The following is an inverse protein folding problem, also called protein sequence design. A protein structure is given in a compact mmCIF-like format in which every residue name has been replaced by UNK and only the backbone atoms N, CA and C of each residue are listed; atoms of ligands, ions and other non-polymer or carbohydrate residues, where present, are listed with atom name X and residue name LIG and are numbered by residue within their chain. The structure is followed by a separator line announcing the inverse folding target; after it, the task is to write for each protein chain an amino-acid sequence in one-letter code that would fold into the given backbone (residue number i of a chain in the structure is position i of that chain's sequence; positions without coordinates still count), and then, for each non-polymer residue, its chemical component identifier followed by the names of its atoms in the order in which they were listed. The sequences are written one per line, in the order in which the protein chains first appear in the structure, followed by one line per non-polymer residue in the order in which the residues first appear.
data_IF_911320922879
#
_entry.id   IF_911320922879
#
_cell.length_a   1.000
_cell.length_b   1.000
_cell.length_c   1.000
_cell.angle_alpha   90.00
_cell.angle_beta   90.00
_cell.angle_gamma   90.00
#
_symmetry.space_group_name_H-M   'P 1'
#
loop_
_entity.id
_entity.type
_entity.pdbx_description
1 polymer ?
#
# COMPACT_ATOMS: atom_id res chain seq x y z
N UNK A 1 -24.27 -32.58 7.22
CA UNK A 1 -23.79 -31.74 8.13
C UNK A 1 -23.64 -31.02 7.69
N UNK A 2 -24.40 -29.91 8.32
CA UNK A 2 -24.44 -27.99 8.05
C UNK A 2 -23.62 -27.69 8.94
N UNK A 3 -22.33 -26.93 8.44
CA UNK A 3 -21.27 -26.12 9.20
C UNK A 3 -22.30 -24.75 9.88
N UNK A 4 -22.60 -24.83 10.83
CA UNK A 4 -23.21 -23.23 11.74
C UNK A 4 -22.21 -22.57 11.25
N UNK A 5 -22.31 -21.20 10.70
CA UNK A 5 -21.64 -20.08 10.94
C UNK A 5 -21.35 -19.25 12.00
N UNK A 6 -19.85 -19.17 12.17
CA UNK A 6 -19.08 -18.97 13.17
C UNK A 6 -19.45 -18.28 13.88
N UNK A 7 -19.96 -18.32 14.70
CA UNK A 7 -20.93 -17.12 16.05
C UNK A 7 -19.35 -16.10 16.11
N UNK A 8 -20.03 -15.02 15.08
CA UNK A 8 -18.98 -13.54 15.42
C UNK A 8 -19.13 -13.33 16.92
N UNK A 9 -17.80 -13.09 17.63
CA UNK A 9 -17.07 -13.01 18.93
C UNK A 9 -17.38 -11.72 18.83
N UNK A 10 -18.13 -11.06 19.84
CA UNK A 10 -18.57 -9.78 20.38
C UNK A 10 -17.36 -8.97 20.45
N UNK A 11 -16.44 -9.69 21.21
CA UNK A 11 -14.67 -8.90 21.78
C UNK A 11 -13.99 -8.67 20.57
N UNK A 12 -14.00 -9.91 19.21
CA UNK A 12 -13.72 -9.54 18.36
C UNK A 12 -14.11 -8.50 17.16
N UNK A 13 -15.61 -8.02 17.19
CA UNK A 13 -16.50 -6.98 16.73
C UNK A 13 -15.89 -5.39 17.31
N UNK A 14 -16.10 -5.51 18.61
CA UNK A 14 -15.41 -4.41 19.15
C UNK A 14 -13.99 -4.25 19.30
N UNK A 15 -13.05 -4.75 18.93
CA UNK A 15 -11.81 -4.48 18.99
C UNK A 15 -11.58 -3.68 17.13
N UNK A 16 -12.71 -4.50 16.15
CA UNK A 16 -12.02 -3.95 14.92
C UNK A 16 -13.27 -2.84 14.79
N UNK A 17 -13.80 -2.68 15.64
CA UNK A 17 -14.60 -0.95 15.80
C UNK A 17 -14.17 0.22 16.14
N UNK A 18 -13.20 -0.55 17.12
CA UNK A 18 -12.38 0.68 17.99
C UNK A 18 -11.14 0.69 17.01
N UNK A 19 -10.97 -0.03 16.53
CA UNK A 19 -9.25 0.01 15.88
C UNK A 19 -9.81 0.89 14.40
N UNK A 20 -10.78 0.78 13.88
CA UNK A 20 -11.58 1.50 12.42
C UNK A 20 -11.46 2.73 13.06
N UNK A 21 -12.40 2.70 13.97
CA UNK A 21 -12.23 4.54 14.65
C UNK A 21 -10.77 5.40 15.34
N UNK A 22 -10.05 4.66 15.82
CA UNK A 22 -8.75 5.31 15.97
C UNK A 22 -7.68 5.53 14.61
N UNK A 23 -7.95 4.42 13.87
CA UNK A 23 -7.40 4.92 12.57
C UNK A 23 -8.37 5.77 11.81
N UNK A 24 -9.50 5.83 11.19
CA UNK A 24 -10.23 7.12 10.43
C UNK A 24 -9.74 8.29 11.47
N UNK A 25 -10.40 8.58 12.88
CA UNK A 25 -10.18 9.68 13.46
C UNK A 25 -8.78 10.14 12.91
N UNK A 26 -7.46 9.35 13.16
CA UNK A 26 -6.11 9.80 13.14
C UNK A 26 -6.14 10.11 11.79
N UNK A 27 -6.37 9.29 10.97
CA UNK A 27 -6.39 9.74 9.32
C UNK A 27 -6.80 11.15 8.95
N UNK A 28 -8.24 11.18 9.36
CA UNK A 28 -8.80 12.46 8.71
C UNK A 28 -8.54 13.50 9.18
N UNK A 29 -8.02 13.28 10.30
CA UNK A 29 -7.45 14.35 11.73
C UNK A 29 -6.17 15.15 10.54
N UNK A 30 -5.60 13.95 9.80
CA UNK A 30 -4.18 14.54 9.79
C UNK A 30 -4.41 15.09 8.34
N UNK A 31 -5.45 14.42 7.63
CA UNK A 31 -5.84 15.12 6.32
C UNK A 31 -6.57 16.76 6.75
N UNK A 32 -6.78 16.72 7.71
CA UNK A 32 -7.44 18.16 7.67
C UNK A 32 -6.71 19.25 8.46
N UNK A 33 -5.96 18.65 8.79
CA UNK A 33 -4.75 19.34 9.54
C UNK A 33 -3.43 19.20 8.60
N UNK A 34 -3.51 18.68 7.41
CA UNK A 34 -2.30 18.37 6.39
C UNK A 34 -1.33 19.84 5.67
N UNK A 35 -1.95 21.02 6.29
CA UNK A 35 -1.61 22.48 5.99
C UNK A 35 -0.66 22.74 6.70
N UNK A 36 -0.62 22.14 8.25
CA UNK A 36 0.47 22.50 9.39
C UNK A 36 2.09 21.75 8.86
N UNK A 37 2.62 22.69 9.01
CA UNK A 37 4.42 22.49 8.95
C UNK A 37 4.70 21.14 9.50
N UNK A 38 4.05 20.29 10.45
CA UNK A 38 4.79 19.43 11.36
C UNK A 38 3.27 17.99 10.85
N UNK A 39 2.51 18.23 9.82
CA UNK A 39 1.90 17.27 9.47
C UNK A 39 2.45 16.02 8.50
N UNK A 40 3.26 16.08 7.19
CA UNK A 40 4.04 15.71 6.51
C UNK A 40 5.16 14.69 7.53
N UNK A 41 5.64 15.40 8.66
CA UNK A 41 6.25 14.63 9.36
C UNK A 41 5.41 13.25 10.58
N UNK A 42 4.44 13.48 10.60
CA UNK A 42 3.38 12.45 11.25
C UNK A 42 3.36 11.67 10.19
N UNK A 43 2.45 12.09 8.89
CA UNK A 43 2.55 11.26 8.03
C UNK A 43 3.46 10.45 7.66
N UNK A 44 4.74 10.75 7.90
CA UNK A 44 6.33 10.00 7.52
C UNK A 44 6.17 9.20 8.81
N UNK A 45 5.98 9.39 10.11
CA UNK A 45 6.00 8.20 10.82
C UNK A 45 5.16 7.30 10.80
N UNK A 46 4.03 7.56 10.34
CA UNK A 46 2.88 6.48 10.04
C UNK A 46 3.32 5.47 8.98
N UNK A 47 3.77 6.34 7.61
CA UNK A 47 4.32 5.30 6.37
C UNK A 47 5.98 4.33 7.35
N UNK A 48 6.49 5.11 7.70
CA UNK A 48 7.70 4.72 7.97
C UNK A 48 7.47 3.38 9.52
N UNK A 49 6.07 3.34 10.29
CA UNK A 49 5.85 2.23 11.00
C UNK A 49 4.86 1.41 10.40
N UNK A 50 4.19 1.87 9.32
CA UNK A 50 3.24 0.93 8.32
C UNK A 50 4.96 -0.10 7.99
N UNK A 51 5.64 0.74 6.29
CA UNK A 51 7.10 -0.23 6.20
C UNK A 51 7.19 -1.55 7.37
N UNK A 52 7.62 -1.03 8.28
CA UNK A 52 8.35 -1.67 9.40
C UNK A 52 7.62 -2.56 9.57
N UNK A 53 6.49 -2.68 9.83
CA UNK A 53 5.39 -3.70 10.01
C UNK A 53 5.44 -4.47 9.08
N UNK A 54 4.63 -4.27 8.00
CA UNK A 54 5.21 -4.73 6.12
C UNK A 54 6.30 -5.40 5.47
N UNK A 55 7.43 -5.03 6.49
CA UNK A 55 8.45 -6.03 6.11
C UNK A 55 8.63 -6.83 7.06
N UNK A 56 8.08 -6.83 7.96
CA UNK A 56 8.30 -7.90 9.39
C UNK A 56 7.37 -8.76 8.82
N UNK A 57 6.00 -8.70 8.59
CA UNK A 57 5.35 -9.65 7.54
C UNK A 57 5.91 -10.11 6.80
N UNK A 58 6.08 -9.68 5.53
CA UNK A 58 7.25 -10.45 4.65
C UNK A 58 8.15 -11.39 5.00
N UNK A 59 8.88 -10.46 5.86
CA UNK A 59 9.95 -11.73 6.30
C UNK A 59 9.29 -12.59 7.01
N UNK A 60 8.59 -12.50 8.03
CA UNK A 60 7.45 -13.84 8.74
C UNK A 60 7.28 -14.96 7.69
N UNK A 61 6.49 -14.45 6.43
CA UNK A 61 5.79 -15.57 5.48
C UNK A 61 6.92 -15.76 4.81
N UNK A 62 8.21 -15.89 4.40
CA UNK A 62 9.24 -15.80 4.05
C UNK A 62 10.03 -17.01 4.75
N UNK A 63 9.74 -16.69 6.37
CA UNK A 63 10.25 -17.83 7.18
C UNK A 63 9.47 -18.92 7.20
N UNK A 64 8.32 -19.31 6.63
CA UNK A 64 7.57 -20.03 6.32
C UNK A 64 8.00 -21.41 5.62
N UNK A 65 8.93 -20.49 4.54
CA UNK A 65 9.51 -21.93 3.63
C UNK A 65 10.67 -21.76 3.70
N UNK A 66 11.12 -21.49 5.34
CA UNK A 66 12.41 -21.93 5.25
C UNK A 66 13.26 -20.67 5.19
N UNK A 67 13.32 -19.46 4.23
CA UNK A 67 13.92 -18.14 3.84
C UNK A 67 14.41 -17.46 5.20
N UNK A 68 15.31 -17.06 5.78
CA UNK A 68 15.91 -16.46 6.76
C UNK A 68 15.83 -14.51 5.95
N UNK A 69 15.18 -13.63 5.41
CA UNK A 69 15.46 -12.74 4.64
C UNK A 69 15.52 -11.61 6.38
N UNK A 70 16.67 -10.70 6.15
CA UNK A 70 16.95 -9.82 7.32
C UNK A 70 15.92 -9.08 7.64
N UNK A 71 15.14 -8.93 8.89
CA UNK A 71 14.19 -7.88 8.83
C UNK A 71 14.72 -6.43 9.06
N UNK A 72 15.84 -6.31 9.94
CA UNK A 72 17.05 -4.97 10.31
C UNK A 72 17.34 -4.46 9.04
N UNK A 73 18.02 -5.12 8.07
CA UNK A 73 18.20 -4.02 6.68
C UNK A 73 17.16 -3.72 5.86
N UNK A 74 16.09 -5.06 5.85
CA UNK A 74 15.43 -4.92 4.92
C UNK A 74 13.95 -3.34 5.61
N UNK A 75 14.24 -2.99 6.97
CA UNK A 75 13.38 -1.95 7.40
C UNK A 75 14.84 -0.59 7.25
N UNK A 76 15.78 -1.18 7.27
CA UNK A 76 16.60 0.50 7.48
C UNK A 76 17.14 1.09 5.70
N UNK A 77 16.67 -0.56 5.07
CA UNK A 77 16.61 0.41 3.51
C UNK A 77 15.49 0.88 3.15
N UNK A 78 14.37 0.14 3.27
CA UNK A 78 12.88 0.57 3.27
C UNK A 78 12.72 2.06 3.99
N UNK A 79 13.49 2.42 5.03
CA UNK A 79 13.60 3.87 5.63
C UNK A 79 14.05 4.82 4.81
N UNK A 80 15.55 4.23 4.09
CA UNK A 80 16.40 4.85 3.21
C UNK A 80 14.98 5.47 1.69
N UNK A 81 14.57 4.52 1.54
CA UNK A 81 13.82 5.03 0.52
C UNK A 81 12.65 6.06 0.52
N UNK A 82 11.77 5.76 2.24
CA UNK A 82 11.05 6.62 2.91
C UNK A 82 11.28 8.38 2.59
N UNK A 83 13.07 8.03 3.36
CA UNK A 83 13.59 8.97 3.24
C UNK A 83 14.15 10.03 2.13
N UNK A 84 14.92 9.26 1.13
CA UNK A 84 14.53 9.85 -0.29
C UNK A 84 13.29 10.53 -0.48
N UNK A 85 12.37 10.09 -0.63
CA UNK A 85 10.98 11.03 -1.06
C UNK A 85 10.24 11.59 -0.26
N UNK A 86 10.91 12.37 1.16
CA UNK A 86 10.50 13.33 1.68
C UNK A 86 11.89 14.51 1.50
N UNK A 87 12.97 14.03 1.58
CA UNK A 87 14.09 15.10 1.16
C UNK A 87 14.05 15.54 -0.09
N UNK A 88 13.40 14.88 -1.41
CA UNK A 88 13.96 14.77 -2.69
C UNK A 88 12.71 16.39 -2.87
N UNK A 89 13.21 17.44 -3.24
CA UNK A 89 12.37 17.94 -3.85
C UNK A 89 12.93 18.94 -5.37
N UNK A 90 11.83 19.78 -6.04
CA UNK A 90 12.04 19.77 -7.60
C UNK A 90 13.52 20.64 -7.78
N UNK A 91 14.60 21.22 -6.87
CA UNK A 91 15.68 21.97 -6.57
C UNK A 91 16.48 20.84 -6.23
N UNK A 92 16.32 20.47 -5.15
CA UNK A 92 17.49 19.63 -4.20
C UNK A 92 17.10 18.16 -3.51
N UNK A 93 18.29 17.65 -4.00
CA UNK A 93 17.92 16.03 -4.05
C UNK A 93 19.20 15.82 -3.02
N UNK A 94 19.15 16.12 -2.03
CA UNK A 94 20.08 15.89 -0.57
C UNK A 94 20.57 14.34 -0.30
N UNK A 95 19.44 13.30 -0.81
CA UNK A 95 19.56 12.18 -0.74
C UNK A 95 19.34 11.22 -2.07
N UNK A 96 19.90 11.20 -3.21
CA UNK A 96 19.72 10.75 -4.30
C UNK A 96 19.29 9.81 -4.33
N UNK A 97 18.50 9.09 -5.18
CA UNK A 97 18.01 7.97 -5.39
C UNK A 97 19.22 6.36 -5.67
N UNK A 98 20.25 6.56 -6.46
CA UNK A 98 21.09 6.00 -6.40
C UNK A 98 21.82 5.82 -5.09
N UNK A 99 22.01 6.76 -4.67
CA UNK A 99 22.95 6.65 -3.38
C UNK A 99 22.07 5.87 -2.21
N UNK A 100 20.74 5.71 -2.61
CA UNK A 100 19.91 5.18 -1.50
C UNK A 100 20.17 3.86 -1.74
N UNK A 101 19.98 3.34 -3.40
CA UNK A 101 20.17 1.65 -3.71
C UNK A 101 21.19 1.39 -3.55
N UNK A 102 22.32 2.07 -3.77
CA UNK A 102 23.81 1.57 -3.24
C UNK A 102 24.20 1.30 -1.52
N UNK A 103 23.71 2.09 -0.80
CA UNK A 103 23.58 2.42 0.71
C UNK A 103 22.41 0.97 1.33
N UNK A 104 20.78 0.68 0.34
CA UNK A 104 20.80 -0.27 0.69
C UNK A 104 21.10 -1.50 0.14
N UNK A 105 21.76 -1.53 -0.57
CA UNK A 105 22.40 -2.89 -1.49
C UNK A 105 23.80 -3.40 -0.19
N UNK A 106 24.58 -2.10 -0.20
CA UNK A 106 25.63 -3.05 1.04
C UNK A 106 25.25 -3.31 2.13
N UNK A 107 24.05 -2.61 2.81
CA UNK A 107 23.55 -3.14 4.07
C UNK A 107 23.21 -4.52 3.85
N UNK A 108 22.35 -4.80 2.88
CA UNK A 108 21.63 -6.33 2.63
C UNK A 108 22.35 -7.06 2.48
N UNK A 109 23.61 -6.69 1.89
CA UNK A 109 24.96 -7.63 1.24
C UNK A 109 25.98 -7.96 2.80
N UNK A 110 25.96 -6.98 3.11
CA UNK A 110 26.97 -7.47 4.68
C UNK A 110 26.20 -7.60 5.34
N UNK A 111 24.80 -7.05 5.75
CA UNK A 111 23.98 -7.88 6.32
C UNK A 111 23.96 -9.29 6.93
N UNK A 112 23.92 -9.73 5.40
CA UNK A 112 23.77 -11.33 5.12
C UNK A 112 25.32 -12.12 5.37
N UNK A 113 26.30 -11.04 4.84
CA UNK A 113 27.82 -11.95 4.95
C UNK A 113 27.91 -12.31 6.41
N UNK A 114 27.40 -11.08 7.24
CA UNK A 114 27.62 -11.48 9.02
C UNK A 114 26.88 -12.11 9.49
N UNK A 115 25.38 -12.26 9.05
CA UNK A 115 24.57 -12.49 10.36
C UNK A 115 23.58 -14.09 9.09
N UNK A 116 23.89 -14.46 7.97
CA UNK A 116 23.21 -15.69 7.47
C UNK A 116 24.12 -16.96 7.84
N UNK A 117 23.45 -17.74 8.55
CA UNK A 117 24.14 -19.10 8.75
C UNK A 117 24.10 -20.25 7.87
N UNK A 118 23.21 -20.02 6.76
CA UNK A 118 22.49 -20.82 5.69
C UNK A 118 23.26 -19.93 4.03
N UNK A 119 24.60 -20.55 3.86
CA UNK A 119 24.53 -19.98 1.98
C UNK A 119 23.83 -20.60 1.13
N UNK A 120 23.43 -21.66 1.14
CA UNK A 120 21.93 -22.48 0.10
C UNK A 120 20.86 -21.10 0.22
N UNK A 121 20.84 -20.48 1.13
CA UNK A 121 19.24 -19.38 1.59
C UNK A 121 19.60 -18.40 1.35
N UNK A 122 21.05 -17.89 1.25
CA UNK A 122 21.30 -16.46 1.21
C UNK A 122 20.76 -15.95 0.41
N UNK A 123 20.95 -16.00 -0.78
CA UNK A 123 20.23 -15.68 -2.23
C UNK A 123 19.07 -15.28 -2.14
N UNK A 124 18.24 -16.07 -2.20
CA UNK A 124 16.51 -16.07 -2.17
C UNK A 124 15.92 -14.96 -0.80
N UNK A 125 17.12 -15.12 0.32
CA UNK A 125 16.78 -14.35 1.26
C UNK A 125 17.17 -12.93 1.36
N UNK A 126 18.25 -12.73 0.70
CA UNK A 126 18.50 -11.24 0.47
C UNK A 126 17.70 -10.53 -0.80
N UNK A 127 17.31 -11.21 -1.94
CA UNK A 127 16.23 -10.99 -2.73
C UNK A 127 15.01 -10.75 -2.13
N UNK A 128 14.42 -11.42 -1.35
CA UNK A 128 13.17 -11.10 -0.74
C UNK A 128 13.34 -9.79 0.36
N UNK A 129 14.75 -9.47 0.85
CA UNK A 129 14.92 -8.64 1.77
C UNK A 129 14.45 -7.00 0.59
N UNK A 130 15.36 -7.05 -0.38
CA UNK A 130 15.53 -6.69 -1.36
C UNK A 130 13.80 -5.99 -2.27
N UNK A 131 12.94 -6.71 -2.12
CA UNK A 131 11.37 -7.13 -2.43
C UNK A 131 11.02 -6.11 -1.88
N UNK A 132 11.42 -6.29 -0.34
CA UNK A 132 10.36 -5.73 0.73
C UNK A 132 10.93 -4.24 0.75
N UNK A 133 12.33 -4.03 0.56
CA UNK A 133 12.23 -2.74 0.57
C UNK A 133 11.75 -1.76 -0.50
N UNK A 134 12.01 -2.77 -1.33
CA UNK A 134 11.89 -2.02 -3.28
C UNK A 134 10.17 -1.58 -3.01
N UNK A 135 9.19 -2.73 -2.72
CA UNK A 135 7.87 -2.63 -2.88
C UNK A 135 7.49 -1.56 -1.25
N UNK A 136 7.61 -1.42 -0.46
CA UNK A 136 7.49 -0.92 0.72
C UNK A 136 7.63 0.46 0.36
N UNK A 137 9.05 0.58 0.42
CA UNK A 137 9.84 2.00 0.08
C UNK A 137 9.46 3.08 -1.09
N UNK A 138 8.68 2.56 -2.20
CA UNK A 138 8.33 3.03 -3.42
C UNK A 138 6.92 2.97 -3.25
N UNK A 139 6.12 2.31 -2.91
CA UNK A 139 4.87 2.66 -2.53
C UNK A 139 4.23 3.46 -1.35
N UNK A 140 4.96 3.25 -0.54
CA UNK A 140 4.97 4.64 0.66
C UNK A 140 5.71 5.62 0.46
N UNK A 141 6.54 5.59 0.01
CA UNK A 141 7.43 6.90 -0.42
C UNK A 141 6.81 7.66 -1.10
N UNK A 142 6.36 7.44 -2.58
CA UNK A 142 5.24 8.05 -3.09
C UNK A 142 4.09 8.50 -2.33
N UNK A 143 3.12 7.79 -1.40
CA UNK A 143 2.29 8.24 -0.78
C UNK A 143 2.40 9.75 -0.39
N UNK A 144 4.10 9.34 0.63
CA UNK A 144 4.53 10.38 1.37
C UNK A 144 4.68 11.52 0.52
N UNK A 145 5.47 11.51 -0.94
CA UNK A 145 5.36 12.72 -1.97
C UNK A 145 4.31 12.82 -2.46
N UNK A 146 3.44 12.23 -2.38
CA UNK A 146 1.84 12.99 -2.90
C UNK A 146 1.49 13.72 -1.70
N UNK A 147 1.29 13.22 -0.41
CA UNK A 147 1.22 14.15 1.12
C UNK A 147 1.57 15.81 1.01
N UNK A 148 3.08 15.81 0.34
CA UNK A 148 3.88 16.74 0.07
C UNK A 148 4.23 17.78 -0.73
N UNK A 149 2.82 16.97 -1.57
CA UNK A 149 2.85 18.03 -2.96
C UNK A 149 1.87 19.48 -3.07
N UNK A 150 2.33 20.44 -3.25
CA UNK A 150 1.93 21.51 -3.14
C UNK A 150 1.69 21.93 -4.73
N UNK A 151 -0.28 22.25 -4.62
CA UNK A 151 -1.03 22.68 -6.03
C UNK A 151 -1.86 24.07 -5.73
N UNK A 152 -2.83 24.37 -7.28
CA UNK A 152 -3.19 25.55 -7.08
C UNK A 152 -4.20 25.94 -5.91
N UNK A 153 -4.88 24.87 -5.36
CA UNK A 153 -5.27 24.85 -4.34
C UNK A 153 -4.96 24.13 -2.62
N UNK A 154 -5.59 25.06 -1.95
CA UNK A 154 -5.20 24.71 -0.37
C UNK A 154 -5.02 23.13 -0.01
N UNK A 155 -4.12 22.59 0.46
CA UNK A 155 -4.17 21.03 1.15
C UNK A 155 -3.80 20.25 -0.30
N UNK A 156 -3.45 20.47 -1.19
CA UNK A 156 -3.53 19.43 -2.45
C UNK A 156 -2.61 18.34 -1.75
N UNK A 157 -1.80 17.74 -1.30
CA UNK A 157 -1.19 16.87 -1.09
C UNK A 157 -2.20 15.94 0.12
N UNK A 158 -3.17 16.36 1.08
CA UNK A 158 -3.82 15.95 1.69
C UNK A 158 -5.26 15.46 0.72
N UNK A 159 -5.64 16.25 -0.29
CA UNK A 159 -6.73 16.02 -0.97
C UNK A 159 -6.75 14.75 -1.88
N UNK A 160 -5.25 14.96 -2.22
CA UNK A 160 -4.17 13.65 -3.22
C UNK A 160 -4.29 12.31 -2.79
N UNK A 161 -4.08 11.94 -1.44
CA UNK A 161 -4.19 11.42 -0.09
C UNK A 161 -5.74 10.62 -0.39
N UNK A 162 -6.38 11.98 0.03
CA UNK A 162 -8.25 11.74 -0.29
C UNK A 162 -8.64 10.86 -1.24
N UNK A 163 -8.24 11.23 -2.06
CA UNK A 163 -8.35 10.92 -3.40
C UNK A 163 -8.02 9.30 -3.47
N UNK A 164 -6.54 8.99 -3.36
CA UNK A 164 -6.41 7.79 -3.54
C UNK A 164 -7.02 6.67 -2.89
N UNK A 165 -7.48 7.09 -1.82
CA UNK A 165 -7.98 6.26 -0.48
C UNK A 165 -9.73 5.59 -1.06
N UNK A 166 -10.35 7.43 -1.41
CA UNK A 166 -11.72 6.93 -1.45
C UNK A 166 -11.67 6.37 -2.84
N UNK A 167 -11.00 6.49 -4.30
CA UNK A 167 -10.78 6.46 -5.27
C UNK A 167 -10.43 4.42 -4.91
N UNK A 168 -9.73 3.83 -4.44
CA UNK A 168 -9.38 2.73 -4.31
C UNK A 168 -10.94 1.63 -3.35
N UNK A 169 -11.13 2.43 -2.26
CA UNK A 169 -11.85 1.49 -1.42
C UNK A 169 -13.39 1.65 -1.87
N UNK A 170 -13.96 2.52 -3.17
CA UNK A 170 -15.01 2.56 -3.81
C UNK A 170 -14.70 0.76 -4.84
N UNK A 171 -14.01 1.11 -5.01
CA UNK A 171 -13.30 -0.24 -6.23
C UNK A 171 -13.43 -1.31 -5.49
N UNK A 172 -12.81 -1.65 -4.15
CA UNK A 172 -13.05 -2.69 -4.00
C UNK A 172 -14.32 -2.78 -3.18
N UNK A 173 -15.15 -2.13 -2.71
CA UNK A 173 -16.28 -2.06 -1.90
C UNK A 173 -17.31 -2.63 -3.34
N UNK A 174 -16.87 -1.98 -4.55
CA UNK A 174 -18.40 -2.73 -5.50
C UNK A 174 -17.28 -3.78 -6.32
N UNK A 175 -16.07 -4.28 -6.38
CA UNK A 175 -15.25 -5.10 -6.93
C UNK A 175 -16.27 -6.69 -5.47
N UNK A 176 -16.13 -6.19 -4.27
CA UNK A 176 -16.98 -7.60 -3.64
C UNK A 176 -18.19 -7.53 -3.52
N UNK A 177 -18.97 -6.48 -3.96
CA UNK A 177 -20.65 -6.78 -4.52
C UNK A 177 -20.88 -7.30 -5.62
N UNK A 178 -20.30 -6.72 -6.32
CA UNK A 178 -20.26 -7.70 -8.08
C UNK A 178 -19.84 -9.16 -8.18
N UNK A 179 -18.36 -8.98 -7.70
CA UNK A 179 -17.84 -10.59 -7.33
C UNK A 179 -18.69 -11.35 -6.71
N UNK A 180 -19.42 -11.01 -5.26
CA UNK A 180 -19.92 -11.84 -4.66
C UNK A 180 -21.46 -12.23 -5.12
N UNK A 181 -21.69 -11.33 -6.25
CA UNK A 181 -23.41 -11.43 -6.27
C UNK A 181 -23.61 -12.29 -8.07
N UNK A 182 -22.62 -11.82 -8.63
CA UNK A 182 -22.14 -12.02 -10.14
C UNK A 182 -21.47 -12.74 -10.88
N UNK A 183 -20.87 -13.15 -9.52
CA UNK A 183 -18.86 -13.67 -9.96
C UNK A 183 -19.16 -14.94 -10.45
N UNK A 184 -18.72 -15.04 -11.60
CA UNK A 184 -18.87 -16.70 -12.21
C UNK A 184 -17.53 -17.28 -13.23
N UNK A 185 -17.04 -15.88 -14.14
CA UNK A 185 -15.55 -16.45 -14.58
C UNK A 185 -14.74 -15.87 -13.29
N UNK A 186 -13.31 -17.39 -13.47
CA UNK A 186 -12.80 -16.52 -12.17
C UNK A 186 -11.16 -15.70 -13.10
N UNK A 187 -11.08 -14.59 -12.40
CA UNK A 187 -9.89 -13.70 -12.65
C UNK A 187 -8.45 -14.39 -12.55
N UNK A 188 -8.23 -15.22 -11.63
CA UNK A 188 -7.05 -15.75 -11.27
C UNK A 188 -7.06 -16.93 -9.80
N UNK A 189 -7.44 -18.54 -10.49
CA UNK A 189 -7.93 -19.38 -10.23
C UNK A 189 -6.69 -19.44 -8.96
N UNK A 190 -5.57 -20.08 -9.17
CA UNK A 190 -4.66 -20.36 -8.59
C UNK A 190 -3.83 -19.30 -7.06
N UNK A 191 -4.17 -17.53 -7.56
CA UNK A 191 -3.72 -16.94 -6.88
C UNK A 191 -4.95 -16.71 -5.98
N UNK A 192 -6.11 -15.61 -5.99
CA UNK A 192 -6.90 -15.73 -5.66
C UNK A 192 -8.21 -16.03 -6.19
N UNK A 193 -8.73 -17.17 -5.55
CA UNK A 193 -10.31 -18.31 -6.34
C UNK A 193 -11.31 -17.66 -5.87
N UNK A 194 -10.99 -16.12 -5.24
CA UNK A 194 -12.54 -15.56 -4.98
C UNK A 194 -12.81 -14.58 -6.12
N UNK A 195 -11.46 -14.10 -6.85
CA UNK A 195 -11.78 -13.03 -7.61
C UNK A 195 -12.30 -13.29 -9.21
N UNK A 196 -13.16 -12.45 -9.53
CA UNK A 196 -13.64 -12.80 -11.16
C UNK A 196 -13.98 -11.63 -11.66
N UNK A 197 -13.80 -12.10 -12.60
CA UNK A 197 -13.63 -10.72 -13.98
C UNK A 197 -15.35 -10.08 -13.91
N UNK A 198 -15.92 -10.57 -12.89
CA UNK A 198 -16.96 -9.51 -12.82
C UNK A 198 -16.96 -8.14 -12.31
N UNK A 199 -15.83 -9.10 -11.00
CA UNK A 199 -15.46 -8.48 -9.77
C UNK A 199 -14.67 -7.36 -10.02
N UNK A 200 -13.97 -7.47 -11.06
CA UNK A 200 -12.83 -6.69 -11.64
C UNK A 200 -13.03 -5.57 -12.23
N UNK A 201 -14.11 -5.96 -13.45
CA UNK A 201 -15.40 -4.70 -13.84
C UNK A 201 -16.03 -3.63 -12.78
N UNK A 202 -16.45 -4.36 -11.59
CA UNK A 202 -17.10 -3.68 -10.87
C UNK A 202 -16.14 -2.65 -9.67
N UNK A 203 -15.16 -3.20 -9.70
CA UNK A 203 -13.71 -2.65 -9.24
C UNK A 203 -13.37 -1.11 -9.84
N UNK A 204 -13.55 -1.26 -11.09
CA UNK A 204 -13.21 -0.75 -12.25
C UNK A 204 -14.40 0.92 -12.25
N UNK A 205 -15.26 0.25 -12.55
CA UNK A 205 -16.75 1.04 -11.74
C UNK A 205 -16.86 1.80 -11.00
N UNK A 206 -16.63 0.83 -9.21
CA UNK A 206 -16.25 1.92 -8.66
C UNK A 206 -15.02 2.85 -8.23
N UNK A 207 -14.23 2.32 -8.86
CA UNK A 207 -13.20 3.71 -9.05
C UNK A 207 -13.45 4.51 -9.71
N UNK A 208 -14.21 4.64 -11.11
CA UNK A 208 -14.81 5.57 -11.43
C UNK A 208 -15.23 6.71 -10.88
N UNK A 209 -16.86 6.02 -9.97
CA UNK A 209 -17.58 6.50 -9.05
C UNK A 209 -16.63 7.46 -8.10
N UNK A 210 -15.52 6.83 -7.73
CA UNK A 210 -14.81 7.44 -6.40
C UNK A 210 -13.98 8.61 -7.02
N UNK A 211 -13.75 8.29 -8.07
CA UNK A 211 -12.77 9.62 -9.04
C UNK A 211 -13.99 10.74 -9.41
N UNK A 212 -15.64 9.93 -10.08
CA UNK A 212 -15.98 11.41 -9.64
C UNK A 212 -16.30 11.87 -8.45
N UNK A 213 -16.74 11.52 -7.52
CA UNK A 213 -17.17 11.71 -5.80
C UNK A 213 -16.02 12.84 -5.66
N UNK A 214 -14.71 12.41 -5.85
CA UNK A 214 -13.43 13.35 -5.46
C UNK A 214 -13.92 14.84 -6.66
N UNK A 215 -14.12 14.51 -7.75
CA UNK A 215 -14.07 15.41 -8.81
C UNK A 215 -15.37 16.51 -7.83
N UNK A 216 -16.29 16.07 -7.73
CA UNK A 216 -17.43 16.54 -7.65
C UNK A 216 -17.57 17.37 -5.65
N UNK A 217 -16.50 16.85 -5.41
CA UNK A 217 -16.89 17.57 -3.80
C UNK A 217 -15.44 18.21 -3.57
N UNK A 218 -14.24 17.29 -3.68
CA UNK A 218 -13.00 17.87 -3.26
C UNK A 218 -12.36 17.89 -3.74
N UNK A 219 -11.72 17.85 -5.50
CA UNK A 219 -10.84 17.95 -6.27
C UNK A 219 -11.73 18.97 -7.52
N UNK A 220 -12.31 20.08 -7.69
CA UNK A 220 -13.10 20.35 -8.67
C UNK A 220 -12.58 21.09 -9.84
N UNK A 221 -11.15 21.27 -9.22
CA UNK A 221 -10.16 21.74 -10.57
C UNK A 221 -10.17 20.10 -11.47
N UNK A 222 -10.35 19.00 -11.78
CA UNK A 222 -9.90 17.59 -12.25
C UNK A 222 -10.84 17.87 -13.14
N UNK A 223 -10.48 17.87 -14.18
CA UNK A 223 -11.70 17.63 -15.37
C UNK A 223 -12.29 16.61 -15.31
N UNK A 224 -12.99 15.70 -16.56
CA UNK A 224 -13.91 14.74 -16.85
C UNK A 224 -12.89 14.02 -17.64
N UNK A 225 -11.64 14.38 -17.90
CA UNK A 225 -10.76 13.07 -18.94
C UNK A 225 -10.03 12.86 -17.40
N UNK A 226 -9.59 13.25 -15.84
CA UNK A 226 -9.15 13.38 -15.15
C UNK A 226 -9.84 12.35 -14.15
N UNK A 227 -11.53 11.74 -14.48
CA UNK A 227 -12.05 11.02 -13.15
C UNK A 227 -11.83 9.95 -14.18
N UNK A 228 -11.97 9.90 -15.52
CA UNK A 228 -11.75 8.41 -16.48
C UNK A 228 -10.58 8.05 -16.50
N UNK A 229 -9.35 8.97 -16.09
CA UNK A 229 -8.44 8.18 -16.65
C UNK A 229 -7.37 7.93 -15.32
N UNK A 230 -8.03 8.76 -14.13
CA UNK A 230 -7.89 8.05 -12.88
C UNK A 230 -8.67 6.22 -11.98
N UNK A 231 -9.91 6.62 -12.71
CA UNK A 231 -10.65 5.93 -12.03
C UNK A 231 -10.02 4.43 -12.69
N UNK A 232 -9.29 4.40 -14.19
CA UNK A 232 -9.21 3.30 -14.61
C UNK A 232 -7.49 2.90 -14.25
N UNK A 233 -6.83 4.06 -14.35
CA UNK A 233 -5.67 3.38 -13.70
C UNK A 233 -5.25 3.08 -12.24
N UNK A 234 -5.49 3.97 -11.64
CA UNK A 234 -5.59 3.21 -10.21
C UNK A 234 -6.74 2.35 -9.86
N UNK A 235 -7.37 2.21 -10.54
CA UNK A 235 -8.15 0.46 -10.25
C UNK A 235 -7.59 -0.63 -10.82
N UNK A 236 -7.18 0.04 -12.21
CA UNK A 236 -6.06 -1.07 -12.52
C UNK A 236 -4.84 -1.47 -11.66
N UNK A 237 -4.10 -0.54 -11.31
CA UNK A 237 -3.06 -0.86 -10.40
C UNK A 237 -3.41 -1.52 -9.03
N UNK A 238 -4.25 -0.87 -8.46
CA UNK A 238 -4.65 -1.37 -7.49
C UNK A 238 -5.04 -2.87 -7.54
N UNK A 239 -5.84 -3.16 -8.11
CA UNK A 239 -6.15 -4.77 -8.39
C UNK A 239 -4.94 -5.49 -8.59
N UNK A 240 -3.76 -5.06 -9.55
CA UNK A 240 -2.98 -5.58 -9.92
C UNK A 240 -1.86 -5.91 -8.73
N UNK A 241 -1.57 -4.99 -7.86
CA UNK A 241 -1.25 -4.81 -6.24
C UNK A 241 -2.25 -5.90 -5.71
N UNK A 242 -3.04 -6.00 -5.71
CA UNK A 242 -3.38 -7.19 -4.46
C UNK A 242 -3.14 -8.15 -4.87
N UNK A 243 -3.40 -8.84 -6.28
CA UNK A 243 -3.27 -9.79 -7.29
C UNK A 243 -0.97 -10.21 -6.57
N UNK A 244 -0.55 -8.97 -7.11
CA UNK A 244 0.78 -9.58 -6.26
C UNK A 244 0.97 -9.87 -4.77
N UNK A 245 0.28 -9.03 -3.79
CA UNK A 245 0.70 -9.59 -2.61
C UNK A 245 -0.31 -10.90 -2.08
N UNK A 246 -1.18 -10.77 -2.88
CA UNK A 246 -1.67 -12.77 -2.74
C UNK A 246 -0.94 -13.55 -3.56
N UNK A 247 -0.18 -13.44 -4.56
CA UNK A 247 0.94 -14.05 -4.89
C UNK A 247 1.80 -14.88 -3.86
N UNK A 248 2.17 -13.56 -3.27
CA UNK A 248 3.44 -14.08 -2.09
C UNK A 248 2.83 -14.94 -0.94
N UNK A 249 1.72 -14.97 -0.73
CA UNK A 249 0.92 -15.21 0.82
C UNK A 249 0.80 -17.21 0.15
N UNK A 250 0.15 -16.78 -1.43
CA UNK A 250 0.16 -18.31 -1.66
C UNK A 250 1.37 -19.27 -2.08
N UNK A 251 2.54 -18.45 -2.19
CA UNK A 251 4.21 -18.78 -2.48
C UNK A 251 4.34 -19.08 -1.33
N UNK A 252 3.68 -18.56 -0.27
CA UNK A 252 4.53 -18.64 1.39
C UNK A 252 3.32 -19.67 1.51
N UNK A 253 2.23 -20.12 1.07
CA UNK A 253 1.65 -21.34 2.02
C UNK A 253 0.64 -20.67 2.99
N UNK A 254 0.74 -19.41 2.88
CA UNK A 254 -0.51 -18.59 3.83
C UNK A 254 -1.38 -18.22 3.31
N UNK A 255 -2.66 -17.75 3.90
CA UNK A 255 -4.19 -17.58 3.39
C UNK A 255 -3.90 -16.07 3.72
N UNK A 256 -3.38 -15.32 5.12
CA UNK A 256 -3.13 -13.82 5.26
C UNK A 256 -1.62 -13.27 5.63
N UNK A 257 -1.61 -12.09 5.85
CA UNK A 257 0.37 -11.93 5.57
C UNK A 257 0.62 -11.85 6.98
N UNK A 258 -0.49 -12.01 8.08
CA UNK A 258 0.39 -11.52 8.75
C UNK A 258 0.33 -12.90 9.95
N UNK A 259 1.40 -13.62 10.05
CA UNK A 259 2.05 -14.60 10.78
C UNK A 259 2.49 -14.49 11.85
N UNK A 260 1.43 -14.99 12.73
CA UNK A 260 1.53 -14.02 14.27
C UNK A 260 1.04 -12.86 14.79
N UNK A 261 1.47 -12.11 14.98
CA UNK A 261 0.67 -10.41 15.54
C UNK A 261 0.35 -9.52 14.21
N UNK A 262 -0.80 -9.55 14.02
CA UNK A 262 -0.56 -9.00 13.02
C UNK A 262 -1.90 -7.35 13.84
N UNK A 263 -2.36 -6.36 13.16
CA UNK A 263 -3.36 -5.14 13.83
C UNK A 263 -4.65 -5.92 14.08
N UNK A 264 -4.59 -5.49 15.31
CA UNK A 264 -5.77 -6.13 16.38
C UNK A 264 -7.16 -5.64 15.54
N UNK A 265 -7.63 -6.82 15.45
CA UNK A 265 -9.15 -7.14 14.55
C UNK A 265 -8.66 -6.57 13.46
N UNK A 266 -7.81 -6.47 12.68
CA UNK A 266 -7.52 -6.00 11.23
C UNK A 266 -6.89 -6.80 10.35
N UNK A 267 -5.89 -7.69 10.70
CA UNK A 267 -4.99 -8.53 9.94
C UNK A 267 -4.09 -8.10 10.06
N UNK A 268 -3.13 -8.17 8.49
CA UNK A 268 -2.04 -8.06 8.52
C UNK A 268 -2.20 -6.34 7.81
N UNK A 269 -0.76 -5.51 7.64
CA UNK A 269 -1.00 -4.46 7.37
C UNK A 269 -0.25 -4.60 6.13
N UNK A 270 0.32 -5.25 5.18
CA UNK A 270 0.62 -5.37 3.73
C UNK A 270 -0.80 -5.60 3.15
N UNK A 271 -1.49 -6.29 3.66
CA UNK A 271 -3.33 -6.95 3.54
C UNK A 271 -4.15 -5.13 3.12
N UNK A 272 -3.33 -4.32 3.71
CA UNK A 272 -4.24 -3.08 3.74
C UNK A 272 -3.68 -1.37 3.05
N UNK A 273 -2.44 -2.18 2.50
CA UNK A 273 -1.46 -1.11 1.60
C UNK A 273 -1.18 -1.49 -0.03
N UNK A 274 -1.59 -2.84 -0.10
CA UNK A 274 -1.49 -3.79 -1.27
C UNK A 274 -1.65 -2.64 -2.39
N UNK A 275 -2.87 -2.51 -2.39
CA UNK A 275 -3.95 -2.21 -3.43
C UNK A 275 -2.78 -0.59 -3.74
N UNK A 276 -2.47 -0.11 -2.65
CA UNK A 276 -2.17 1.19 -2.09
C UNK A 276 -0.82 1.83 -2.54
N UNK A 277 0.00 0.61 -2.65
CA UNK A 277 1.20 0.59 -3.13
C UNK A 277 1.15 0.61 -4.58
N UNK A 278 0.23 0.09 -5.09
CA UNK A 278 0.80 0.21 -6.83
C UNK A 278 0.09 1.52 -7.54
N UNK A 279 -1.52 2.40 -6.74
CA UNK A 279 -1.86 2.60 -6.94
C UNK A 279 -1.14 4.17 -6.74
N UNK A 280 -0.18 4.65 -5.74
CA UNK A 280 0.39 5.91 -4.94
C UNK A 280 1.12 6.41 -6.59
N UNK A 281 2.36 5.77 -6.93
CA UNK A 281 2.77 5.97 -7.89
C UNK A 281 2.22 6.66 -9.56
N UNK A 282 1.30 5.73 -8.98
CA UNK A 282 0.66 6.39 -10.72
C UNK A 282 -0.31 7.49 -10.75
N UNK A 283 -0.68 7.76 -9.55
CA UNK A 283 -1.30 9.12 -8.86
C UNK A 283 -0.55 10.09 -9.23
N UNK A 284 0.57 9.41 -8.34
CA UNK A 284 2.03 10.81 -8.26
C UNK A 284 2.59 11.12 -9.84
N UNK A 285 2.60 10.20 -10.95
CA UNK A 285 2.95 9.99 -12.30
C UNK A 285 1.86 10.96 -13.14
N UNK A 286 0.45 10.66 -12.85
CA UNK A 286 -0.47 11.09 -13.36
C UNK A 286 -0.21 12.66 -12.71
N UNK A 287 -0.63 13.30 -11.38
CA UNK A 287 -1.01 14.36 -11.36
C UNK A 287 0.51 15.36 -11.56
N UNK A 288 2.21 14.74 -11.36
CA UNK A 288 2.73 15.50 -11.99
C UNK A 288 3.05 15.87 -13.47
N UNK A 289 2.65 14.68 -14.32
CA UNK A 289 2.63 14.66 -15.86
C UNK A 289 2.05 15.85 -16.60
N UNK A 290 0.66 15.52 -15.96
CA UNK A 290 -0.51 16.23 -16.53
C UNK A 290 -0.82 17.43 -15.89
N UNK A 291 -1.07 17.64 -14.59
CA UNK A 291 -1.20 18.64 -13.59
C UNK A 291 -0.02 19.60 -13.51
N UNK A 292 1.31 19.27 -13.35
CA UNK A 292 2.34 19.94 -13.53
C UNK A 292 2.81 20.28 -12.16
N UNK A 293 2.31 18.99 -10.85
CA UNK A 293 2.31 19.69 -9.51
C UNK A 293 3.89 19.34 -9.65
N UNK A 294 4.36 19.92 -8.13
CA UNK A 294 5.89 19.75 -7.79
C UNK A 294 6.02 19.40 -6.67
#
# INVERSE_FOLDING_TARGET
MEQAAPKMDRQNLTLRVGSALVFGVFFFSLLWLGDRPWAPWVYLGAMALAAAMGVRELTLMARVRGFNPSLVTGVLATWGFLAHFTLATHNQDPLPLWLVITGAGLLIHFGALFFDEKLDEALPSQAITWLGALYLGFGLGFQQKLFMLEGTLPKTGSRLILALFIITWFGDTLAYFVGSTFGRHKLARRVSPKKSWEGAAGNLAGNLLGAFLMKATVCPEWSGVDVVALGLLLGTAGQLGDLVESTWKRSAGVKDSHVGIGIPGHGGILDRVDSLVFAAPILYAYVHFVHGFN
#
